data_IF_433476452670
#
_entry.id   IF_433476452670
#
_cell.length_a   1.000
_cell.length_b   1.000
_cell.length_c   1.000
_cell.angle_alpha   90.00
_cell.angle_beta   90.00
_cell.angle_gamma   90.00
#
_symmetry.space_group_name_H-M   'P 1'
#
loop_
_entity.id
_entity.type
_entity.pdbx_description
1 polymer ?
#
# COMPACT_ATOMS: atom_id res chain seq x y z
N UNK A 1 1.65 -32.04 32.92
CA UNK A 1 1.33 -30.90 32.32
C UNK A 1 2.22 -29.79 32.47
N UNK A 2 3.20 -29.55 32.49
CA UNK A 2 3.47 -28.18 33.52
C UNK A 2 3.33 -26.85 32.74
N UNK A 3 2.84 -25.79 33.40
CA UNK A 3 2.52 -24.76 32.70
C UNK A 3 3.81 -23.89 32.53
N UNK A 4 3.98 -23.33 31.72
CA UNK A 4 5.01 -23.08 31.31
C UNK A 4 3.99 -20.98 31.68
N UNK A 5 5.15 -20.48 32.37
CA UNK A 5 4.50 -19.20 32.97
C UNK A 5 4.79 -18.88 32.02
N UNK A 6 3.16 -17.70 30.89
CA UNK A 6 2.90 -17.02 29.64
C UNK A 6 4.39 -15.85 30.08
N UNK A 7 5.43 -15.65 29.10
CA UNK A 7 6.20 -14.21 29.42
C UNK A 7 5.52 -12.88 29.12
N UNK A 8 5.14 -12.35 30.30
CA UNK A 8 4.19 -11.05 29.92
C UNK A 8 5.16 -10.11 29.31
N UNK A 9 4.25 -8.96 28.33
CA UNK A 9 5.59 -8.44 27.48
C UNK A 9 6.06 -7.23 28.30
N UNK A 10 7.28 -7.10 27.64
CA UNK A 10 8.56 -6.87 28.38
C UNK A 10 8.23 -4.92 28.22
N UNK A 11 8.79 -4.21 29.10
CA UNK A 11 8.97 -2.78 28.96
C UNK A 11 9.64 -2.50 27.92
N UNK A 12 10.86 -3.05 28.02
CA UNK A 12 11.39 -2.77 26.47
C UNK A 12 10.60 -2.91 24.80
N UNK A 13 9.97 -4.00 25.24
CA UNK A 13 9.03 -4.62 23.87
C UNK A 13 8.02 -3.26 23.51
N UNK A 14 7.74 -2.89 24.49
CA UNK A 14 6.21 -2.56 24.71
C UNK A 14 6.75 -0.87 24.32
N UNK A 15 7.71 -0.24 24.76
CA UNK A 15 8.37 0.77 24.05
C UNK A 15 8.33 1.07 22.90
N UNK A 16 9.10 -0.16 22.03
CA UNK A 16 9.08 -0.51 20.73
C UNK A 16 7.95 -0.13 20.32
N UNK A 17 6.97 -1.25 20.22
CA UNK A 17 5.96 -1.17 19.55
C UNK A 17 5.04 0.06 19.57
N UNK A 18 5.37 1.19 21.11
CA UNK A 18 5.06 2.82 21.28
C UNK A 18 5.67 3.31 19.77
N UNK A 19 6.74 3.20 19.86
CA UNK A 19 7.87 4.28 19.38
C UNK A 19 7.37 3.91 17.43
N UNK A 20 7.25 2.58 17.26
CA UNK A 20 7.12 2.12 15.76
C UNK A 20 5.69 2.96 15.37
N UNK A 21 4.80 2.53 16.32
CA UNK A 21 2.99 2.86 16.25
C UNK A 21 3.25 4.33 15.76
N UNK A 22 4.28 5.07 16.87
CA UNK A 22 3.82 6.17 16.76
C UNK A 22 4.27 6.78 15.38
N UNK A 23 5.47 6.60 14.82
CA UNK A 23 6.45 6.69 13.52
C UNK A 23 5.39 6.36 12.11
N UNK A 24 4.64 5.12 12.32
CA UNK A 24 3.96 4.89 11.25
C UNK A 24 2.88 5.74 10.87
N UNK A 25 2.14 6.06 12.20
CA UNK A 25 0.73 6.80 12.44
C UNK A 25 1.13 7.96 12.00
N UNK A 26 2.49 8.79 12.30
CA UNK A 26 3.02 10.27 11.55
C UNK A 26 2.91 10.15 10.28
N UNK A 27 3.90 9.04 10.05
CA UNK A 27 3.89 8.53 8.35
C UNK A 27 2.78 8.28 7.46
N UNK A 28 1.28 7.45 8.10
CA UNK A 28 0.17 7.84 7.45
C UNK A 28 -0.46 9.16 7.31
N UNK A 29 0.04 9.92 8.38
CA UNK A 29 -0.46 11.03 8.33
C UNK A 29 -0.12 12.31 7.19
N UNK A 30 0.99 11.90 7.17
CA UNK A 30 1.92 12.79 6.00
C UNK A 30 1.97 12.34 4.53
N UNK A 31 1.11 11.41 4.29
CA UNK A 31 1.02 10.36 3.51
C UNK A 31 -0.15 10.90 3.18
N UNK A 32 -1.36 10.52 3.50
CA UNK A 32 -2.82 11.26 3.59
C UNK A 32 -2.28 12.81 2.91
N UNK A 33 -1.90 13.86 3.23
CA UNK A 33 -1.51 14.54 2.66
C UNK A 33 -1.25 15.09 0.77
N UNK A 34 -0.09 13.77 1.07
CA UNK A 34 0.05 14.24 -0.48
C UNK A 34 -0.94 13.22 -1.11
N UNK A 35 -1.46 12.05 -0.98
CA UNK A 35 -2.67 11.34 -1.30
C UNK A 35 -3.90 12.17 -1.90
N UNK A 36 -4.18 13.38 -0.85
CA UNK A 36 -5.03 14.84 -1.31
C UNK A 36 -4.48 15.61 -2.28
N UNK A 37 -3.61 15.50 -2.45
CA UNK A 37 -3.15 16.29 -3.77
C UNK A 37 -3.23 15.45 -5.02
N UNK A 38 -2.69 14.19 -4.91
CA UNK A 38 -2.47 13.00 -5.75
C UNK A 38 -4.21 12.73 -6.50
N UNK A 39 -4.68 12.66 -5.42
CA UNK A 39 -6.35 12.20 -5.91
C UNK A 39 -7.15 13.79 -6.68
N UNK A 40 -6.50 14.94 -6.50
CA UNK A 40 -7.14 15.92 -7.28
C UNK A 40 -6.30 16.43 -8.46
N UNK A 41 -5.24 15.53 -8.61
CA UNK A 41 -4.62 15.73 -9.54
C UNK A 41 -5.45 14.44 -11.26
N UNK A 42 -5.44 13.36 -10.31
CA UNK A 42 -6.07 12.40 -11.24
C UNK A 42 -7.64 12.60 -11.69
N UNK A 43 -8.43 13.51 -10.69
CA UNK A 43 -10.02 13.37 -10.73
C UNK A 43 -9.60 14.99 -12.08
N UNK A 44 -8.48 15.71 -11.72
CA UNK A 44 -8.22 16.70 -12.87
C UNK A 44 -8.51 15.62 -14.52
N UNK A 45 -7.06 14.97 -14.32
CA UNK A 45 -7.11 13.96 -15.05
C UNK A 45 -8.69 13.48 -15.67
N UNK A 46 -8.58 12.38 -14.98
CA UNK A 46 -10.66 11.81 -15.49
C UNK A 46 -11.52 13.01 -16.36
N UNK A 47 -11.39 14.28 -15.90
CA UNK A 47 -12.40 15.35 -16.17
C UNK A 47 -11.62 15.81 -17.35
N UNK A 48 -10.48 15.80 -17.75
CA UNK A 48 -10.01 16.00 -19.03
C UNK A 48 -10.22 14.96 -19.79
N UNK A 49 -9.91 13.83 -19.43
CA UNK A 49 -10.85 12.23 -20.34
C UNK A 49 -11.74 12.14 -20.82
N UNK A 50 -12.89 12.89 -20.05
CA UNK A 50 -14.04 13.18 -20.05
C UNK A 50 -14.62 14.07 -21.31
N UNK A 51 -14.13 15.01 -21.34
CA UNK A 51 -14.29 16.50 -22.12
C UNK A 51 -13.68 15.62 -23.29
N UNK A 52 -12.84 15.33 -23.46
CA UNK A 52 -11.98 14.92 -24.69
C UNK A 52 -12.10 13.81 -25.26
N UNK A 53 -13.18 12.73 -25.02
CA UNK A 53 -13.82 11.63 -25.27
C UNK A 53 -13.44 10.74 -26.89
N UNK A 54 -12.15 11.42 -27.41
CA UNK A 54 -12.22 10.90 -29.11
C UNK A 54 -10.55 10.69 -29.37
N UNK A 55 -9.71 11.38 -28.19
CA UNK A 55 -8.25 11.50 -28.86
C UNK A 55 -7.04 10.74 -29.03
N UNK A 56 -7.16 9.30 -28.36
CA UNK A 56 -6.23 8.67 -28.08
C UNK A 56 -4.90 8.85 -27.44
N UNK A 57 -4.90 10.00 -26.59
CA UNK A 57 -3.66 10.54 -25.91
C UNK A 57 -3.61 9.44 -24.73
N UNK A 58 -2.66 8.89 -24.58
CA UNK A 58 -2.17 7.68 -23.40
C UNK A 58 -1.12 8.69 -22.08
N UNK A 59 -2.80 9.03 -21.21
CA UNK A 59 -2.36 9.95 -20.32
C UNK A 59 -2.90 8.16 -19.05
N UNK A 60 -3.51 7.44 -19.76
CA UNK A 60 -4.16 6.25 -18.63
C UNK A 60 -3.31 5.42 -17.54
N UNK A 61 -1.93 5.24 -18.45
CA UNK A 61 -0.66 4.28 -18.04
C UNK A 61 -0.40 5.32 -16.57
N UNK A 62 0.10 6.63 -16.79
CA UNK A 62 0.71 8.03 -15.68
C UNK A 62 0.02 7.93 -14.95
N UNK A 63 -1.45 8.14 -15.07
CA UNK A 63 -2.17 7.94 -13.86
C UNK A 63 -3.11 7.02 -13.82
N UNK A 64 -2.68 5.58 -14.12
CA UNK A 64 -3.08 4.10 -13.43
C UNK A 64 -1.41 4.25 -12.45
N UNK A 65 -0.70 4.37 -12.72
CA UNK A 65 0.56 4.30 -12.18
C UNK A 65 0.23 5.04 -10.76
N UNK A 66 -0.18 6.71 -10.88
CA UNK A 66 -0.36 7.40 -9.79
C UNK A 66 -1.58 6.99 -8.96
N UNK A 67 -2.59 5.95 -9.42
CA UNK A 67 -3.37 5.48 -8.68
C UNK A 67 -2.84 4.28 -8.11
N UNK A 68 -2.11 3.11 -8.53
CA UNK A 68 -1.92 2.06 -7.66
C UNK A 68 -0.17 2.37 -6.57
N UNK A 69 0.02 3.74 -6.96
CA UNK A 69 1.07 4.60 -6.05
C UNK A 69 0.21 4.50 -4.72
N UNK A 70 -0.98 5.30 -4.61
CA UNK A 70 -1.75 6.10 -3.91
C UNK A 70 -2.53 4.51 -3.12
N UNK A 71 -3.02 3.85 -4.10
CA UNK A 71 -3.73 2.39 -3.78
C UNK A 71 -2.55 1.86 -2.48
N UNK A 72 -1.44 1.89 -2.63
CA UNK A 72 -0.26 1.43 -1.73
C UNK A 72 0.02 1.80 -0.64
N UNK A 73 0.22 3.50 -0.84
CA UNK A 73 0.15 4.32 0.67
C UNK A 73 -1.10 4.17 1.40
N UNK A 74 -1.89 4.23 0.97
CA UNK A 74 -3.27 3.75 1.79
C UNK A 74 -3.06 2.38 2.33
N UNK A 75 -2.99 1.00 1.45
CA UNK A 75 -2.83 0.07 2.51
C UNK A 75 -1.92 -0.20 3.60
N UNK A 76 -0.57 0.43 3.16
CA UNK A 76 0.41 0.45 4.19
C UNK A 76 0.00 1.44 5.71
N UNK A 77 -0.92 2.78 5.11
CA UNK A 77 -1.86 3.31 6.47
C UNK A 77 -2.52 2.28 6.77
N UNK A 78 -3.68 1.91 6.45
CA UNK A 78 -4.55 0.78 6.96
C UNK A 78 -3.80 -0.53 8.00
N UNK A 79 -2.91 -1.33 7.01
CA UNK A 79 -2.27 -2.14 8.31
C UNK A 79 -1.87 -1.46 9.56
N UNK A 80 -0.96 -0.20 9.63
CA UNK A 80 -0.47 -0.15 10.27
C UNK A 80 -1.40 0.77 11.44
N UNK A 81 -2.48 1.05 10.97
CA UNK A 81 -3.53 1.59 11.63
C UNK A 81 -4.30 0.57 12.84
N UNK A 82 -4.37 -1.19 11.91
CA UNK A 82 -4.83 -1.86 12.11
C UNK A 82 -4.01 -2.80 13.28
N UNK A 83 -2.67 -2.56 13.63
CA UNK A 83 -1.49 -3.23 14.39
C UNK A 83 -1.97 -2.47 15.67
N UNK A 84 -1.98 -0.69 15.26
CA UNK A 84 -1.88 -0.03 16.42
C UNK A 84 -3.03 -0.39 17.02
N UNK A 85 -3.96 -0.61 16.66
CA UNK A 85 -5.51 -0.76 17.45
C UNK A 85 -5.49 -1.71 17.80
N UNK A 86 -5.03 -2.56 17.62
CA UNK A 86 -4.88 -4.34 17.73
C UNK A 86 -3.94 -4.52 19.46
N UNK A 87 -2.98 -3.92 19.28
CA UNK A 87 -1.58 -3.28 20.39
C UNK A 87 -2.26 -2.70 21.70
N UNK A 88 -3.55 -1.32 21.04
CA UNK A 88 -4.10 -0.68 22.18
C UNK A 88 -4.84 -1.61 23.03
N UNK A 89 -5.73 -2.82 22.33
CA UNK A 89 -6.49 -3.44 22.77
C UNK A 89 -5.95 -4.59 23.74
N UNK A 90 -4.42 -4.72 22.95
CA UNK A 90 -3.25 -6.03 23.87
C UNK A 90 -3.18 -5.59 25.23
N UNK A 91 -2.97 -4.39 25.11
CA UNK A 91 -2.24 -3.74 26.21
C UNK A 91 -3.13 -3.17 27.36
N UNK A 92 -4.23 -3.04 27.24
CA UNK A 92 -5.63 -2.55 28.04
C UNK A 92 -6.25 -3.39 28.85
N UNK A 93 -5.91 -5.15 27.64
CA UNK A 93 -6.87 -6.08 28.46
C UNK A 93 -6.53 -6.60 29.89
N UNK A 94 -7.97 -6.38 30.58
CA UNK A 94 -8.14 -6.85 32.28
C UNK A 94 -8.01 -8.35 32.29
N UNK A 95 -9.03 -8.86 30.93
CA UNK A 95 -9.29 -10.20 31.52
C UNK A 95 -7.92 -11.23 30.33
N UNK A 96 -7.90 -12.66 30.62
CA UNK A 96 -6.84 -13.47 29.81
C UNK A 96 -7.30 -13.46 28.33
N UNK A 97 -8.43 -13.76 28.18
CA UNK A 97 -9.32 -14.09 26.89
C UNK A 97 -9.32 -12.53 26.00
N UNK A 98 -9.12 -11.55 26.29
CA UNK A 98 -9.26 -9.75 25.59
C UNK A 98 -7.60 -10.30 25.20
N UNK A 99 -6.68 -10.44 26.45
CA UNK A 99 -5.55 -10.66 25.83
C UNK A 99 -5.25 -11.53 24.48
N UNK A 100 -5.70 -12.98 24.74
CA UNK A 100 -5.56 -13.61 23.65
C UNK A 100 -6.05 -13.71 22.43
N UNK A 101 -7.43 -12.54 22.70
CA UNK A 101 -8.38 -12.33 21.32
C UNK A 101 -7.31 -11.30 20.50
N UNK A 102 -6.91 -10.24 20.90
CA UNK A 102 -6.40 -9.26 20.89
C UNK A 102 -4.64 -9.44 20.13
N UNK A 103 -4.00 -10.74 20.90
CA UNK A 103 -2.50 -11.13 20.49
C UNK A 103 -2.97 -11.81 18.81
N UNK A 104 -4.06 -12.99 19.25
CA UNK A 104 -4.47 -13.48 17.63
C UNK A 104 -4.72 -12.53 16.62
N UNK A 105 -4.92 -11.19 17.03
CA UNK A 105 -5.40 -10.60 15.78
C UNK A 105 -3.96 -10.18 15.39
N UNK A 106 -3.23 -9.54 16.34
CA UNK A 106 -1.89 -9.12 15.97
C UNK A 106 -1.45 -9.80 14.79
N UNK A 107 -1.54 -11.45 15.02
CA UNK A 107 -0.55 -12.36 13.88
C UNK A 107 -1.71 -12.34 12.87
N UNK A 108 -3.08 -12.38 13.04
CA UNK A 108 -3.80 -12.09 11.50
C UNK A 108 -3.17 -11.11 10.64
N UNK A 109 -3.35 -9.39 11.57
CA UNK A 109 -2.87 -8.92 10.26
C UNK A 109 -1.66 -8.54 9.86
N UNK A 110 -0.42 -9.01 10.60
CA UNK A 110 0.56 -9.38 10.32
C UNK A 110 0.72 -10.18 8.96
N UNK A 111 0.03 -11.29 9.23
CA UNK A 111 -0.12 -12.28 7.63
C UNK A 111 -0.83 -11.41 6.54
N UNK A 112 -1.98 -11.09 6.93
CA UNK A 112 -2.63 -10.75 5.76
C UNK A 112 -1.97 -9.11 4.86
N UNK A 113 -1.71 -8.33 5.59
CA UNK A 113 -1.22 -7.15 5.50
C UNK A 113 0.30 -7.90 4.70
N UNK A 114 0.94 -8.45 5.35
CA UNK A 114 2.29 -8.90 4.33
C UNK A 114 1.99 -9.58 3.05
N UNK A 115 0.72 -10.46 3.16
CA UNK A 115 0.23 -10.99 1.77
C UNK A 115 -0.20 -9.92 1.03
N UNK A 116 -1.07 -9.46 1.16
CA UNK A 116 -1.22 -8.16 0.04
C UNK A 116 -0.45 -7.18 -0.37
N UNK A 117 0.76 -7.16 -0.02
CA UNK A 117 1.61 -6.00 -0.01
C UNK A 117 2.84 -6.92 -0.74
N UNK A 118 3.07 -8.33 -0.53
CA UNK A 118 4.55 -8.95 -0.74
C UNK A 118 3.74 -10.16 -1.29
N UNK A 119 3.10 -11.15 -0.66
CA UNK A 119 2.56 -12.42 -1.01
C UNK A 119 3.70 -13.47 -0.48
N UNK A 120 3.11 -14.63 -0.60
CA UNK A 120 4.07 -15.95 0.08
C UNK A 120 4.41 -16.13 -1.09
N UNK A 121 5.47 -17.18 -1.14
CA UNK A 121 6.49 -17.79 -1.80
C UNK A 121 5.95 -19.80 -0.84
N UNK A 122 5.95 -20.63 -1.88
CA UNK A 122 6.03 -21.90 -1.24
C UNK A 122 6.53 -23.12 -2.32
N UNK A 123 6.43 -24.14 -1.98
CA UNK A 123 7.33 -25.48 -2.64
C UNK A 123 5.73 -26.22 -3.49
N UNK A 124 6.02 -26.39 -4.46
CA UNK A 124 5.45 -27.67 -5.17
C UNK A 124 5.58 -28.82 -4.23
N UNK A 125 4.82 -29.99 -4.84
CA UNK A 125 5.36 -31.84 -4.41
C UNK A 125 6.78 -31.74 -5.19
N UNK A 126 6.95 -31.07 -6.45
CA UNK A 126 8.21 -31.41 -7.11
C UNK A 126 9.59 -30.44 -6.28
N UNK A 127 9.02 -29.85 -5.52
CA UNK A 127 10.59 -28.94 -4.48
C UNK A 127 10.50 -27.74 -5.27
N UNK A 128 9.88 -27.69 -6.10
CA UNK A 128 9.95 -26.06 -7.54
C UNK A 128 9.54 -25.34 -6.58
N UNK A 129 9.89 -23.69 -6.28
CA UNK A 129 9.53 -22.61 -5.64
C UNK A 129 8.13 -22.58 -6.79
N UNK A 130 7.19 -21.90 -6.42
CA UNK A 130 6.13 -20.81 -6.45
C UNK A 130 6.51 -19.39 -6.16
N UNK A 131 6.46 -18.55 -6.96
CA UNK A 131 6.79 -17.10 -7.35
C UNK A 131 5.49 -16.39 -8.40
N UNK A 132 4.63 -17.23 -8.62
CA UNK A 132 3.50 -16.34 -9.55
C UNK A 132 3.02 -15.24 -8.67
N UNK A 133 1.92 -15.82 -7.76
CA UNK A 133 1.39 -15.06 -6.32
C UNK A 133 2.23 -13.55 -6.17
N UNK A 134 3.76 -14.23 -5.93
CA UNK A 134 4.36 -12.95 -5.65
C UNK A 134 4.49 -11.77 -6.24
N UNK A 135 5.17 -12.58 -7.90
CA UNK A 135 5.20 -11.27 -8.91
C UNK A 135 3.84 -10.60 -8.88
N UNK A 136 2.69 -10.98 -8.92
CA UNK A 136 1.54 -10.31 -9.03
C UNK A 136 1.44 -9.40 -8.00
N UNK A 137 2.38 -9.58 -6.60
CA UNK A 137 1.73 -8.39 -5.19
C UNK A 137 2.52 -7.27 -5.87
N UNK A 138 1.24 -6.31 -5.39
CA UNK A 138 1.46 -4.81 -5.35
C UNK A 138 2.58 -4.17 -5.51
N UNK A 139 3.74 -4.66 -4.53
CA UNK A 139 5.45 -4.21 -4.34
C UNK A 139 5.74 -5.09 -5.49
N UNK A 140 5.96 -6.00 -6.23
CA UNK A 140 6.63 -6.44 -7.50
C UNK A 140 5.75 -5.75 -8.82
N UNK A 141 4.63 -6.19 -8.65
CA UNK A 141 3.81 -5.37 -10.07
C UNK A 141 3.87 -4.22 -9.68
N UNK A 142 3.36 -3.18 -9.07
CA UNK A 142 2.90 -1.89 -8.97
C UNK A 142 3.95 -1.16 -8.92
N UNK A 143 5.19 -1.41 -7.66
CA UNK A 143 5.94 -0.49 -7.31
C UNK A 143 7.34 -0.71 -8.21
N UNK A 144 7.45 -2.10 -8.14
CA UNK A 144 8.45 -2.68 -9.05
C UNK A 144 8.90 -2.14 -10.94
N UNK A 145 7.86 -2.00 -11.24
CA UNK A 145 7.35 -1.28 -12.62
C UNK A 145 7.69 -0.41 -12.67
N UNK A 146 7.39 0.98 -11.45
CA UNK A 146 7.32 2.34 -11.35
C UNK A 146 8.80 2.30 -11.14
N UNK A 147 9.92 1.62 -10.00
CA UNK A 147 11.13 1.57 -9.97
C UNK A 147 11.93 1.63 -11.21
N UNK A 148 11.84 0.11 -12.13
CA UNK A 148 12.28 -0.31 -12.94
C UNK A 148 12.00 0.67 -14.37
N UNK A 149 11.09 1.00 -14.77
CA UNK A 149 10.78 2.14 -15.80
C UNK A 149 10.87 3.56 -15.77
N UNK A 150 10.57 3.93 -14.20
CA UNK A 150 10.48 5.28 -14.25
C UNK A 150 11.81 5.93 -13.33
N UNK A 151 12.16 5.32 -12.53
CA UNK A 151 13.31 5.54 -11.16
C UNK A 151 14.11 4.30 -11.14
N UNK A 152 15.26 4.53 -11.77
CA UNK A 152 15.79 3.18 -11.68
C UNK A 152 17.33 3.38 -10.84
N UNK A 153 17.32 5.07 -10.18
CA UNK A 153 18.01 5.20 -9.37
C UNK A 153 17.64 5.09 -7.84
N UNK A 154 16.53 4.59 -7.80
CA UNK A 154 15.67 4.18 -6.77
C UNK A 154 15.58 2.50 -6.34
N UNK A 155 16.21 1.85 -7.45
CA UNK A 155 16.83 0.49 -7.45
C UNK A 155 17.23 -0.50 -6.11
N UNK A 156 18.20 0.11 -5.62
CA UNK A 156 19.19 0.09 -5.12
C UNK A 156 18.28 -0.20 -3.83
N UNK A 157 17.57 0.79 -3.55
CA UNK A 157 16.98 0.92 -2.11
C UNK A 157 15.39 0.25 -1.99
N UNK A 158 14.96 -0.20 -3.33
CA UNK A 158 13.93 -1.03 -3.46
C UNK A 158 14.24 -2.44 -3.20
N UNK A 159 15.35 -3.06 -4.00
CA UNK A 159 16.00 -4.28 -3.71
C UNK A 159 16.47 -4.37 -2.09
N UNK A 160 16.72 -3.62 -1.37
CA UNK A 160 17.33 -3.32 0.06
C UNK A 160 15.89 -3.90 0.98
N UNK A 161 14.80 -3.17 0.56
CA UNK A 161 13.65 -3.33 1.13
C UNK A 161 13.03 -4.77 0.80
N UNK A 162 12.79 -5.10 -0.34
CA UNK A 162 12.89 -6.41 -1.30
C UNK A 162 13.89 -7.74 -0.27
N UNK A 163 14.80 -7.23 -0.39
CA UNK A 163 15.58 -8.42 0.27
C UNK A 163 15.36 -8.70 2.27
N UNK A 164 14.95 -7.30 2.85
CA UNK A 164 14.02 -7.37 4.17
C UNK A 164 12.44 -7.80 4.35
N UNK A 165 12.01 -7.95 3.17
CA UNK A 165 10.37 -8.64 2.86
C UNK A 165 10.88 -10.62 3.17
N UNK A 166 11.64 -10.55 2.26
CA UNK A 166 12.28 -11.70 1.36
C UNK A 166 12.94 -12.66 2.93
N UNK A 167 13.61 -11.87 3.58
CA UNK A 167 14.10 -12.40 5.26
C UNK A 167 13.04 -12.90 6.13
N UNK A 168 12.09 -12.03 6.08
CA UNK A 168 10.69 -11.81 6.93
C UNK A 168 10.30 -13.08 6.33
N UNK A 169 9.55 -13.23 4.78
CA UNK A 169 9.01 -14.67 4.88
C UNK A 169 9.65 -15.72 5.23
N UNK A 170 11.15 -15.73 4.97
CA UNK A 170 11.57 -17.23 5.11
C UNK A 170 11.73 -17.36 7.13
N UNK A 171 12.32 -16.15 7.65
CA UNK A 171 12.73 -16.57 8.81
C UNK A 171 11.70 -16.04 9.79
N UNK A 172 11.05 -15.28 9.73
CA UNK A 172 9.42 -15.02 11.01
C UNK A 172 8.19 -15.42 10.85
N UNK A 173 7.36 -15.04 9.60
CA UNK A 173 6.27 -15.34 9.02
C UNK A 173 6.09 -16.89 8.59
N UNK A 174 7.04 -17.80 8.90
CA UNK A 174 6.88 -19.72 8.57
C UNK A 174 5.96 -20.13 9.54
N UNK A 175 6.52 -19.63 10.79
CA UNK A 175 5.77 -20.28 12.39
C UNK A 175 4.27 -19.41 12.34
N UNK A 176 4.18 -18.09 12.07
CA UNK A 176 2.74 -17.65 12.15
C UNK A 176 1.57 -17.75 11.34
N UNK A 177 2.28 -18.48 10.07
CA UNK A 177 1.33 -18.62 9.16
C UNK A 177 0.15 -19.84 9.64
N UNK A 178 0.98 -21.00 10.15
CA UNK A 178 0.14 -22.24 10.89
C UNK A 178 -0.33 -21.52 12.05
N UNK A 179 -0.40 -20.88 12.62
CA UNK A 179 -0.85 -19.88 13.69
C UNK A 179 -2.35 -19.34 12.61
N UNK A 180 -1.84 -18.49 12.50
CA UNK A 180 -2.94 -17.64 11.01
C UNK A 180 -3.87 -18.70 10.79
N UNK A 181 -3.47 -20.00 9.90
CA UNK A 181 -4.64 -20.98 9.32
C UNK A 181 -5.10 -21.34 10.81
N UNK A 182 -4.76 -21.96 11.28
CA UNK A 182 -5.61 -22.36 12.91
C UNK A 182 -6.64 -20.90 13.44
N UNK A 183 -6.72 -19.87 13.41
CA UNK A 183 -6.69 -18.85 13.64
C UNK A 183 -7.96 -18.17 12.93
N UNK A 184 -8.25 -18.47 11.72
CA UNK A 184 -8.98 -18.24 10.58
C UNK A 184 -9.54 -18.80 10.18
N UNK A 185 -9.54 -19.76 10.07
CA UNK A 185 -10.43 -21.08 9.53
C UNK A 185 -10.73 -22.10 10.60
N UNK A 186 -10.61 -21.80 11.63
CA UNK A 186 -10.86 -23.07 12.67
C UNK A 186 -10.53 -24.49 12.30
N UNK A 187 -9.64 -24.77 12.79
CA UNK A 187 -9.10 -26.47 12.77
C UNK A 187 -10.60 -27.60 12.92
N UNK A 188 -10.74 -28.70 12.18
CA UNK A 188 -12.00 -29.26 12.15
C UNK A 188 -11.91 -29.97 14.01
N UNK A 189 -10.90 -29.55 14.46
CA UNK A 189 -10.58 -30.09 15.82
C UNK A 189 -10.73 -28.55 16.69
N UNK A 190 -11.59 -28.55 17.78
CA UNK A 190 -11.45 -27.27 18.46
C UNK A 190 -10.42 -26.98 19.46
N UNK A 191 -10.14 -28.41 20.08
CA UNK A 191 -8.76 -27.94 20.96
C UNK A 191 -7.40 -27.89 20.35
N UNK A 192 -7.22 -27.95 18.90
CA UNK A 192 -6.56 -27.32 18.18
C UNK A 192 -6.07 -25.91 18.44
N UNK A 193 -7.01 -25.14 18.26
CA UNK A 193 -7.55 -23.86 18.13
C UNK A 193 -7.50 -23.19 19.15
N UNK A 194 -7.54 -23.86 20.25
CA UNK A 194 -7.62 -23.46 21.60
C UNK A 194 -6.85 -23.80 21.90
N UNK A 195 -5.24 -24.77 22.16
CA UNK A 195 -4.09 -24.52 22.35
C UNK A 195 -3.51 -24.05 21.98
N UNK A 196 -3.36 -23.05 20.52
CA UNK A 196 -2.61 -22.40 19.78
C UNK A 196 -2.76 -21.21 20.33
N UNK A 197 -4.24 -20.99 20.27
CA UNK A 197 -4.13 -19.50 20.84
C UNK A 197 -3.57 -19.23 22.54
N UNK A 198 -4.04 -20.34 22.98
CA UNK A 198 -3.68 -20.46 24.63
C UNK A 198 -2.12 -20.35 24.90
N UNK A 199 -1.41 -20.94 23.73
CA UNK A 199 0.12 -20.89 23.95
C UNK A 199 0.96 -20.16 23.10
N UNK A 200 0.08 -19.05 22.41
CA UNK A 200 0.41 -17.91 21.82
C UNK A 200 1.09 -16.89 22.99
N UNK A 201 2.30 -16.12 22.77
CA UNK A 201 2.87 -15.23 23.68
C UNK A 201 2.90 -14.23 23.05
N UNK A 202 2.24 -13.12 23.70
CA UNK A 202 2.08 -11.90 23.61
C UNK A 202 3.64 -11.37 23.04
N UNK A 203 4.67 -11.53 23.82
CA UNK A 203 6.50 -11.53 23.77
C UNK A 203 6.81 -11.51 22.44
N UNK A 204 6.40 -12.69 22.44
CA UNK A 204 7.15 -13.69 21.25
C UNK A 204 6.32 -12.78 19.48
N UNK A 205 5.01 -12.91 19.81
CA UNK A 205 4.48 -11.83 18.72
C UNK A 205 4.69 -10.96 18.61
N UNK A 206 5.02 -9.81 19.76
CA UNK A 206 5.56 -8.21 19.77
C UNK A 206 7.09 -8.23 19.32
N UNK A 207 7.64 -9.68 19.31
CA UNK A 207 9.16 -9.36 18.50
C UNK A 207 8.98 -9.63 17.31
N UNK A 208 8.15 -10.40 16.38
CA UNK A 208 7.87 -10.56 15.00
C UNK A 208 7.09 -9.29 14.46
N UNK A 209 6.45 -8.94 14.80
CA UNK A 209 5.46 -7.38 14.64
C UNK A 209 6.29 -6.36 14.50
N UNK A 210 7.27 -6.34 15.87
CA UNK A 210 8.36 -5.18 15.61
C UNK A 210 9.11 -4.81 14.62
N UNK A 211 9.63 -6.26 13.66
CA UNK A 211 10.68 -6.34 12.41
C UNK A 211 9.71 -6.24 11.65
N UNK A 212 8.52 -6.74 11.54
CA UNK A 212 7.00 -6.47 10.43
C UNK A 212 6.90 -4.41 10.20
N UNK A 213 6.92 -4.27 11.75
CA UNK A 213 6.70 -2.95 11.27
C UNK A 213 7.84 -1.72 10.89
N UNK A 214 9.00 -2.21 11.31
CA UNK A 214 10.01 -1.76 11.18
C UNK A 214 10.19 -1.54 9.28
N UNK A 215 9.81 -3.08 8.95
CA UNK A 215 9.56 -2.93 6.97
C UNK A 215 8.70 -2.53 6.83
N UNK A 216 7.71 -1.98 7.73
CA UNK A 216 6.47 -1.03 6.98
C UNK A 216 6.55 0.67 6.88
N UNK A 217 7.68 0.61 7.91
CA UNK A 217 8.26 2.29 8.27
C UNK A 217 8.98 2.43 6.73
N UNK A 218 9.53 1.51 6.27
CA UNK A 218 10.92 1.94 5.09
C UNK A 218 10.21 1.81 4.03
N UNK A 219 8.80 1.14 4.20
CA UNK A 219 8.37 0.95 2.99
C UNK A 219 7.45 2.47 2.84
N UNK A 220 7.16 2.99 3.83
CA UNK A 220 6.46 4.39 3.96
C UNK A 220 7.42 5.52 3.45
N UNK A 221 8.57 5.03 3.93
CA UNK A 221 9.45 6.00 3.53
C UNK A 221 9.79 6.00 2.07
N UNK A 222 9.91 5.03 1.42
CA UNK A 222 10.16 4.69 -0.14
C UNK A 222 8.80 5.11 -0.61
N UNK A 223 7.89 4.77 -0.41
CA UNK A 223 6.66 5.44 -0.74
C UNK A 223 6.18 6.68 -1.17
N UNK A 224 6.82 7.63 -0.22
CA UNK A 224 6.15 9.29 -0.07
C UNK A 224 8.26 9.72 -1.11
N UNK A 225 8.66 9.14 -0.99
CA UNK A 225 10.04 9.64 -1.72
C UNK A 225 9.57 9.09 -3.96
N UNK A 226 9.07 8.10 -3.66
CA UNK A 226 8.08 7.86 -4.94
C UNK A 226 7.31 9.13 -5.51
N UNK A 227 6.52 9.32 -4.76
CA UNK A 227 5.05 10.18 -4.21
C UNK A 227 5.58 11.31 -4.47
N UNK A 228 6.94 12.14 -3.98
CA UNK A 228 7.74 13.49 -4.61
C UNK A 228 8.09 12.95 -5.97
N UNK A 229 8.88 12.48 -6.18
CA UNK A 229 9.22 12.55 -7.49
C UNK A 229 8.51 12.17 -8.90
N UNK A 230 7.12 11.28 -8.71
CA UNK A 230 6.36 10.83 -9.97
C UNK A 230 4.95 12.11 -9.43
N UNK A 231 4.58 12.98 -8.95
CA UNK A 231 4.27 13.73 -8.79
C UNK A 231 4.27 15.02 -10.21
N UNK A 232 5.39 15.42 -10.21
CA UNK A 232 6.10 16.15 -11.29
C UNK A 232 5.95 15.92 -12.58
N UNK A 233 5.93 14.67 -12.42
CA UNK A 233 5.86 14.02 -14.26
C UNK A 233 4.80 14.03 -14.54
N UNK A 234 3.89 13.33 -13.48
CA UNK A 234 2.26 13.61 -13.56
C UNK A 234 1.66 15.12 -13.98
N UNK A 235 2.10 15.96 -13.36
CA UNK A 235 1.87 17.91 -13.28
C UNK A 235 2.30 17.81 -15.17
N UNK A 236 3.80 17.38 -15.48
CA UNK A 236 4.45 17.77 -16.64
C UNK A 236 3.21 17.43 -18.06
N UNK A 237 3.29 15.82 -17.60
CA UNK A 237 2.30 15.40 -18.70
C UNK A 237 1.01 15.84 -18.91
N UNK A 238 0.09 16.16 -17.86
CA UNK A 238 -1.12 16.60 -17.88
C UNK A 238 -1.27 18.44 -18.61
N UNK A 239 -0.20 18.84 -17.84
CA UNK A 239 0.28 20.12 -18.87
C UNK A 239 0.71 20.10 -20.79
N UNK A 240 1.59 19.18 -20.44
CA UNK A 240 1.75 19.13 -21.93
C UNK A 240 0.34 18.66 -22.82
N UNK A 241 -0.70 17.77 -22.14
CA UNK A 241 -2.10 17.15 -22.97
C UNK A 241 -2.65 18.60 -23.28
N UNK A 242 -3.13 19.44 -21.80
CA UNK A 242 -4.01 20.53 -21.77
C UNK A 242 -2.94 21.60 -23.32
N UNK A 243 -2.08 21.63 -23.34
CA UNK A 243 -1.20 22.25 -24.48
C UNK A 243 -1.54 21.56 -25.34
N UNK A 244 -1.42 20.54 -25.80
CA UNK A 244 -1.76 19.95 -27.27
C UNK A 244 -3.23 20.26 -27.57
N UNK A 245 -4.28 20.03 -26.48
CA UNK A 245 -5.35 20.01 -26.71
C UNK A 245 -5.86 21.77 -27.09
N UNK A 246 -5.51 22.48 -26.31
CA UNK A 246 -5.67 24.13 -26.63
C UNK A 246 -5.19 24.47 -27.88
N UNK A 247 -3.68 23.74 -28.72
CA UNK A 247 -3.23 24.29 -30.18
C UNK A 247 -4.37 23.10 -31.00
N UNK A 248 -5.16 22.45 -30.75
CA UNK A 248 -6.10 21.67 -31.83
C UNK A 248 -6.80 22.40 -31.66
N UNK A 249 -7.90 23.05 -30.30
CA UNK A 249 -9.30 23.68 -30.92
C UNK A 249 -8.93 25.20 -31.32
N UNK A 250 -7.69 25.54 -31.40
CA UNK A 250 -7.19 27.08 -32.05
C UNK A 250 -7.18 26.79 -33.78
N UNK A 251 -6.39 25.40 -34.12
CA UNK A 251 -6.92 24.97 -35.26
C UNK A 251 -7.93 24.98 -36.02
N UNK A 252 -8.80 24.25 -34.97
CA UNK A 252 -10.34 24.02 -35.47
C UNK A 252 -10.59 25.36 -35.48
N UNK A 253 -10.86 26.60 -34.95
CA UNK A 253 -11.18 27.82 -34.68
C UNK A 253 -11.01 28.44 -35.76
N UNK A 254 -9.54 28.72 -36.63
CA UNK A 254 -9.92 28.88 -37.82
C UNK A 254 -10.39 27.99 -39.08
N UNK A 255 -10.14 26.99 -38.77
CA UNK A 255 -10.63 25.94 -40.02
C UNK A 255 -12.14 26.36 -40.01
N UNK A 256 -12.82 26.23 -38.92
CA UNK A 256 -14.35 26.59 -38.91
C UNK A 256 -14.57 28.22 -38.74
N UNK A 257 -13.89 29.10 -38.97
CA UNK A 257 -14.10 30.71 -39.23
C UNK A 257 -15.62 31.46 -39.47
N UNK A 258 -15.42 30.69 -40.30
CA UNK A 258 -17.17 30.74 -41.41
C UNK A 258 -18.34 30.48 -40.99
N UNK A 259 -18.08 29.42 -39.77
CA UNK A 259 -19.77 29.03 -39.01
C UNK A 259 -19.40 29.42 -37.77
N UNK A 260 -20.45 30.83 -37.55
CA UNK A 260 -20.61 31.43 -36.08
C UNK A 260 -21.01 29.89 -35.28
N UNK A 261 -21.77 29.49 -35.08
CA UNK A 261 -22.37 28.53 -34.15
C UNK A 261 -20.98 27.54 -33.54
N UNK A 262 -20.37 27.03 -34.81
CA UNK A 262 -19.36 26.21 -34.45
C UNK A 262 -18.19 26.29 -33.61
N UNK A 263 -18.32 28.10 -34.00
CA UNK A 263 -17.05 28.93 -33.45
C UNK A 263 -17.43 28.76 -31.88
N UNK A 264 -18.68 29.59 -31.72
CA UNK A 264 -19.24 29.41 -30.06
C UNK A 264 -19.04 28.07 -29.41
N UNK A 265 -19.35 27.15 -30.11
CA UNK A 265 -19.25 25.54 -29.44
C UNK A 265 -17.64 25.54 -29.02
N UNK A 266 -16.38 26.08 -30.07
CA UNK A 266 -15.46 25.78 -29.53
C UNK A 266 -14.96 26.84 -28.52
N UNK A 267 -15.11 28.06 -28.64
CA UNK A 267 -14.90 29.17 -27.77
C UNK A 267 -15.66 28.27 -26.00
N UNK A 268 -16.22 28.21 -26.30
CA UNK A 268 -17.20 27.38 -24.81
C UNK A 268 -16.38 26.46 -24.49
N UNK A 269 -15.92 25.32 -25.32
CA UNK A 269 -14.74 24.06 -25.31
C UNK A 269 -13.77 24.71 -24.37
N UNK A 270 -13.11 25.85 -24.92
CA UNK A 270 -11.58 26.10 -24.66
C UNK A 270 -12.32 26.79 -23.39
N UNK A 271 -13.18 27.46 -23.00
CA UNK A 271 -13.26 28.23 -21.58
C UNK A 271 -13.69 26.80 -20.95
N UNK A 272 -14.21 25.74 -20.53
CA UNK A 272 -14.21 25.08 -20.05
C UNK A 272 -12.45 24.53 -19.83
N UNK A 273 -12.23 23.78 -20.57
CA UNK A 273 -10.81 23.19 -20.38
C UNK A 273 -9.64 24.54 -19.57
N UNK A 274 -10.09 25.74 -19.71
CA UNK A 274 -9.45 26.65 -19.20
C UNK A 274 -9.87 26.47 -17.40
N UNK A 275 -11.23 26.38 -17.09
CA UNK A 275 -11.04 25.94 -15.85
C UNK A 275 -11.13 24.98 -15.20
N UNK A 276 -11.10 23.80 -15.89
CA UNK A 276 -10.58 22.90 -15.52
C UNK A 276 -9.20 22.60 -14.88
N UNK A 277 -8.23 23.06 -16.04
CA UNK A 277 -6.75 23.51 -15.20
C UNK A 277 -6.50 23.84 -13.63
#
# INVERSE_FOLDING_TARGET
MTIEEKQPITEKTKLEILSYSQLNIKMTSENLILLRQQIRQIKQIDKIQEELFDHGLEISEYENHSRKLAEYSILLGLISQDLACAYRNALKAEEDYEHQYATKHIVIIINEGFKKIYNYVWKNQKGDLQTKDRNSSIWKKDIGILVSGYFPHLKTEYNRITSELDKFDDFTLKDMKNSRNIFVHYDDTPSIAYDEIYNTSLETVSKKAISFMKILLQMFEFSLLLNKEYMPLLEARTENIFEAHFKMWEKKKVQYSNNPEVLKMIENAMQNLRKTK
#
